data_IF_975437101938
#
_entry.id   IF_975437101938
#
_cell.length_a   1.000
_cell.length_b   1.000
_cell.length_c   1.000
_cell.angle_alpha   90.00
_cell.angle_beta   90.00
_cell.angle_gamma   90.00
#
_symmetry.space_group_name_H-M   'P 1'
#
loop_
_entity.id
_entity.type
_entity.pdbx_description
1 polymer ?
#
# COMPACT_ATOMS: atom_id res chain seq x y z
N UNK A 1 -17.61 9.12 -3.08
CA UNK A 1 -17.75 9.09 -1.66
C UNK A 1 -17.26 10.15 -0.97
N UNK A 2 -17.71 10.54 0.34
CA UNK A 2 -16.82 11.56 1.47
C UNK A 2 -16.12 10.87 1.63
N UNK A 3 -14.67 11.72 2.19
CA UNK A 3 -13.72 11.13 3.06
C UNK A 3 -13.98 10.85 4.45
N UNK A 4 -14.89 11.45 5.10
CA UNK A 4 -15.41 10.54 6.65
C UNK A 4 -15.77 9.67 6.31
N UNK A 5 -17.10 9.70 5.56
CA UNK A 5 -18.15 8.19 4.83
C UNK A 5 -16.55 6.73 4.78
N UNK A 6 -15.68 6.64 3.87
CA UNK A 6 -14.32 6.12 3.10
C UNK A 6 -14.14 5.78 5.03
N UNK A 7 -13.18 6.47 5.72
CA UNK A 7 -12.78 6.19 7.21
C UNK A 7 -13.80 5.47 8.07
N UNK A 8 -14.39 5.83 8.23
CA UNK A 8 -16.18 5.42 9.07
C UNK A 8 -16.23 3.43 8.32
N UNK A 9 -16.11 3.29 7.24
CA UNK A 9 -16.12 2.30 6.33
C UNK A 9 -15.22 1.23 7.07
N UNK A 10 -14.17 1.61 6.66
CA UNK A 10 -12.37 1.12 7.02
C UNK A 10 -12.14 0.83 8.57
N UNK A 11 -12.94 2.04 9.25
CA UNK A 11 -13.19 1.82 10.80
C UNK A 11 -13.69 0.47 11.15
N UNK A 12 -14.50 -0.20 10.76
CA UNK A 12 -15.24 -1.27 10.56
C UNK A 12 -14.56 -2.36 10.41
N UNK A 13 -13.42 -2.55 9.86
CA UNK A 13 -12.80 -4.03 9.35
C UNK A 13 -11.85 -4.70 10.15
N UNK A 14 -12.07 -6.00 10.05
CA UNK A 14 -11.58 -6.53 10.90
C UNK A 14 -9.58 -6.95 10.89
N UNK A 15 -9.11 -6.53 11.97
CA UNK A 15 -7.54 -6.10 12.08
C UNK A 15 -6.85 -7.95 12.76
N UNK A 16 -5.69 -7.56 12.08
CA UNK A 16 -4.82 -8.92 12.65
C UNK A 16 -5.04 -9.05 13.78
N UNK A 17 -5.90 -10.94 14.22
CA UNK A 17 -5.60 -11.17 15.64
C UNK A 17 -4.29 -12.01 16.64
N UNK A 18 -3.50 -12.03 15.55
CA UNK A 18 -1.99 -12.81 15.67
C UNK A 18 -1.00 -12.22 14.47
N UNK A 19 -0.32 -10.83 14.61
CA UNK A 19 0.00 -10.61 13.60
C UNK A 19 1.67 -10.93 13.64
N UNK A 20 1.86 -11.59 12.56
CA UNK A 20 3.47 -11.62 12.07
C UNK A 20 5.00 -10.67 12.31
N UNK A 21 5.32 -10.80 12.88
CA UNK A 21 6.45 -9.99 13.60
C UNK A 21 7.65 -9.84 12.51
N UNK A 22 7.99 -10.82 11.83
CA UNK A 22 8.98 -11.15 10.84
C UNK A 22 8.62 -10.19 9.46
N UNK A 23 7.29 -10.26 8.94
CA UNK A 23 6.55 -10.08 8.04
C UNK A 23 6.53 -8.32 8.54
N UNK A 24 6.25 -7.91 9.28
CA UNK A 24 5.85 -6.60 10.08
C UNK A 24 4.78 -6.43 9.71
N UNK A 25 3.86 -7.47 10.05
CA UNK A 25 2.31 -7.10 10.00
C UNK A 25 1.69 -5.84 10.91
N UNK A 26 1.77 -4.93 10.59
CA UNK A 26 0.71 -3.82 11.11
C UNK A 26 -0.32 -3.47 9.74
N UNK A 27 -1.83 -3.45 10.33
CA UNK A 27 -2.71 -2.68 9.43
C UNK A 27 -2.47 -1.12 9.30
N UNK A 28 -2.97 -1.12 8.14
CA UNK A 28 -2.78 0.54 7.51
C UNK A 28 -3.69 1.26 8.43
N UNK A 29 -4.28 2.38 9.74
CA UNK A 29 -5.27 2.67 10.24
C UNK A 29 -6.12 3.35 9.06
N UNK A 30 -7.55 3.19 9.61
CA UNK A 30 -8.08 4.06 8.65
C UNK A 30 -7.99 5.31 8.55
N UNK A 31 -7.71 6.47 9.39
CA UNK A 31 -7.33 7.35 8.66
C UNK A 31 -6.52 7.76 7.77
N UNK A 32 -5.40 6.85 7.89
CA UNK A 32 -4.26 6.70 6.99
C UNK A 32 -4.32 6.05 5.48
N UNK A 33 -5.44 5.06 5.61
CA UNK A 33 -5.85 4.63 4.24
C UNK A 33 -6.84 5.88 3.73
N UNK A 34 -7.33 6.40 4.66
CA UNK A 34 -8.98 6.86 3.51
C UNK A 34 -7.99 8.16 3.26
N UNK A 35 -7.11 8.67 3.68
CA UNK A 35 -6.31 10.27 3.53
C UNK A 35 -5.58 10.04 1.92
N UNK A 36 -4.75 8.79 2.29
CA UNK A 36 -3.92 8.48 1.02
C UNK A 36 -5.27 8.17 0.12
N UNK A 37 -5.97 7.53 -0.17
CA UNK A 37 -6.69 6.79 -1.70
C UNK A 37 -7.71 8.23 -1.42
N UNK A 38 -8.15 8.80 -0.72
CA UNK A 38 -8.71 10.45 -1.36
C UNK A 38 -8.17 11.17 -1.69
N UNK A 39 -6.39 11.03 -1.44
CA UNK A 39 -5.79 12.42 -2.37
C UNK A 39 -5.05 11.65 -3.23
N UNK A 40 -5.17 10.29 -3.46
CA UNK A 40 -5.00 9.80 -4.96
C UNK A 40 -6.48 10.01 -5.77
N UNK A 41 -7.43 9.70 -5.14
CA UNK A 41 -8.52 10.28 -5.80
C UNK A 41 -8.61 11.70 -6.38
N UNK A 42 -8.81 12.56 -5.46
CA UNK A 42 -9.39 13.77 -5.55
C UNK A 42 -8.81 14.91 -6.08
N UNK A 43 -6.86 14.43 -6.01
CA UNK A 43 -5.95 15.61 -6.76
C UNK A 43 -5.18 14.96 -7.88
N UNK A 44 -5.34 13.56 -8.02
CA UNK A 44 -4.94 13.40 -9.56
C UNK A 44 -5.49 12.11 -10.07
N UNK A 45 -7.03 11.66 -9.55
CA UNK A 45 -7.74 10.94 -10.43
C UNK A 45 -7.45 9.76 -10.58
N UNK A 46 -6.63 8.64 -10.04
CA UNK A 46 -6.12 7.66 -9.78
C UNK A 46 -6.36 6.38 -8.94
N UNK A 47 -7.90 6.78 -8.68
CA UNK A 47 -8.46 5.50 -8.28
C UNK A 47 -9.75 5.31 -9.13
N UNK A 48 -10.53 5.90 -9.45
CA UNK A 48 -12.01 5.54 -9.78
C UNK A 48 -11.72 5.23 -11.25
N UNK A 49 -12.45 3.86 -11.51
CA UNK A 49 -12.25 3.98 -13.18
C UNK A 49 -10.74 3.20 -13.55
N UNK A 50 -9.89 2.71 -12.46
CA UNK A 50 -8.60 2.51 -12.60
C UNK A 50 -8.58 0.65 -12.35
N UNK A 51 -7.27 0.13 -12.53
CA UNK A 51 -6.65 -0.85 -12.11
C UNK A 51 -5.91 -0.76 -11.25
N UNK A 52 -6.32 -1.21 -9.61
CA UNK A 52 -5.28 -1.24 -8.51
C UNK A 52 -4.85 -2.40 -7.95
N UNK A 53 -3.79 -2.33 -8.00
CA UNK A 53 -3.00 -3.23 -7.49
C UNK A 53 -2.28 -2.73 -5.23
N UNK A 54 -3.22 -3.32 -4.53
CA UNK A 54 -2.33 -3.43 -2.73
C UNK A 54 -1.06 -4.35 -2.71
N UNK A 55 -0.23 -2.79 -2.66
CA UNK A 55 0.98 -4.60 -2.57
C UNK A 55 1.10 -4.60 -0.76
N UNK A 56 1.71 -6.04 -0.59
CA UNK A 56 1.61 -5.96 0.64
C UNK A 56 0.25 -5.47 1.33
N UNK A 57 -1.14 -6.76 1.09
CA UNK A 57 -2.29 -5.85 1.29
C UNK A 57 -2.58 -6.21 2.76
N UNK A 58 -2.02 -7.18 3.33
CA UNK A 58 -2.40 -7.65 4.81
C UNK A 58 -4.11 -8.07 4.79
N UNK A 59 -4.39 -7.07 5.33
CA UNK A 59 -6.12 -7.41 6.15
C UNK A 59 -6.86 -6.41 4.93
N UNK A 60 -5.98 -6.01 3.49
CA UNK A 60 -7.38 -5.70 2.74
C UNK A 60 -7.46 -3.54 3.37
N UNK A 61 -7.57 -3.17 3.92
CA UNK A 61 -7.38 -2.23 4.40
C UNK A 61 -7.26 -1.34 2.95
N UNK A 62 -6.23 -1.18 2.27
CA UNK A 62 -6.23 -0.31 1.22
C UNK A 62 -6.52 -0.71 0.06
N UNK A 63 -6.51 -2.19 -0.36
CA UNK A 63 -7.54 -2.79 -1.60
C UNK A 63 -9.20 -2.40 -0.98
N UNK A 64 -9.52 -1.94 0.22
CA UNK A 64 -11.23 -2.07 0.42
C UNK A 64 -11.22 -0.99 0.24
N UNK A 65 -10.60 -0.18 0.37
CA UNK A 65 -10.73 1.62 0.35
C UNK A 65 -10.82 2.12 -1.03
N UNK A 66 -9.65 1.46 -2.02
CA UNK A 66 -9.82 1.24 -3.32
C UNK A 66 -11.49 0.91 -4.21
N UNK A 67 -11.37 -0.23 -3.99
CA UNK A 67 -12.77 -0.77 -4.13
C UNK A 67 -13.90 0.15 -3.92
N UNK A 68 -13.85 1.09 -2.80
CA UNK A 68 -14.98 1.86 -2.09
C UNK A 68 -14.76 3.02 -2.92
N UNK A 69 -14.21 3.44 -3.39
CA UNK A 69 -13.46 4.51 -4.38
C UNK A 69 -13.71 4.16 -6.14
N UNK A 70 -14.42 3.30 -6.29
CA UNK A 70 -14.86 2.99 -7.28
C UNK A 70 -13.76 2.69 -8.46
N UNK A 71 -13.29 1.67 -8.30
CA UNK A 71 -11.88 1.33 -9.00
C UNK A 71 -12.43 0.31 -9.46
N UNK A 72 -12.12 0.37 -10.99
CA UNK A 72 -12.62 -0.84 -12.05
C UNK A 72 -12.35 -1.78 -11.17
N UNK A 73 -11.43 -2.71 -10.91
CA UNK A 73 -10.47 -3.64 -10.63
C UNK A 73 -9.61 -3.57 -9.51
N UNK A 74 -9.59 -4.00 -8.37
CA UNK A 74 -8.85 -4.47 -7.25
C UNK A 74 -8.04 -5.70 -7.10
N UNK A 75 -6.20 -5.72 -7.46
CA UNK A 75 -5.76 -6.74 -6.71
C UNK A 75 -5.44 -6.42 -5.71
N UNK A 76 -5.24 -7.19 -4.72
CA UNK A 76 -4.14 -7.47 -3.39
C UNK A 76 -3.59 -9.06 -3.36
N UNK A 77 -1.72 -8.36 -2.98
CA UNK A 77 -0.69 -9.04 -3.40
C UNK A 77 -0.26 -9.15 -1.74
N UNK A 78 -0.36 -9.96 -1.07
CA UNK A 78 0.61 -10.70 -0.39
C UNK A 78 1.12 -11.85 0.23
N UNK A 79 2.57 -12.07 1.29
CA UNK A 79 3.08 -13.45 0.95
C UNK A 79 2.20 -14.13 2.05
N UNK A 80 1.30 -13.95 3.03
CA UNK A 80 0.49 -14.68 3.74
C UNK A 80 -0.43 -15.13 3.33
N UNK A 81 -1.52 -16.31 3.50
CA UNK A 81 -2.64 -16.83 2.89
C UNK A 81 -3.20 -16.93 4.40
N UNK A 82 -2.97 -16.02 5.19
CA UNK A 82 -4.14 -15.84 6.41
C UNK A 82 -4.44 -14.55 6.39
N UNK A 83 -3.16 -13.65 6.16
CA UNK A 83 -3.33 -11.90 5.48
C UNK A 83 -4.75 -12.08 4.06
N UNK A 84 -4.24 -13.16 2.98
CA UNK A 84 -5.64 -13.00 2.37
C UNK A 84 -6.64 -13.54 2.40
N UNK A 85 -6.80 -14.19 3.54
CA UNK A 85 -8.36 -15.20 4.27
C UNK A 85 -9.01 -14.07 4.77
N UNK A 86 -8.39 -13.22 5.13
CA UNK A 86 -8.75 -12.34 6.48
C UNK A 86 -9.39 -10.96 5.26
N UNK A 87 -8.25 -10.32 4.40
CA UNK A 87 -9.12 -9.46 3.60
C UNK A 87 -9.90 -10.05 2.55
N UNK A 88 -10.17 -11.25 2.29
CA UNK A 88 -11.59 -11.53 1.65
C UNK A 88 -12.74 -11.20 2.39
N UNK A 89 -12.05 -12.01 3.83
CA UNK A 89 -13.66 -11.84 4.65
C UNK A 89 -14.05 -10.13 4.88
N UNK A 90 -13.02 -9.23 4.69
CA UNK A 90 -13.45 -7.84 5.35
C UNK A 90 -13.81 -6.92 3.89
N UNK A 91 -13.31 -7.45 2.70
CA UNK A 91 -14.03 -7.46 1.56
C UNK A 91 -15.78 -8.25 1.02
N UNK A 92 -16.08 -9.28 1.74
CA UNK A 92 -17.03 -9.96 1.64
C UNK A 92 -18.01 -9.28 2.22
N UNK A 93 -17.44 -8.76 3.15
CA UNK A 93 -18.64 -7.84 4.98
C UNK A 93 -18.89 -6.62 4.27
N UNK A 94 -18.29 -6.02 3.35
CA UNK A 94 -18.66 -4.89 2.54
C UNK A 94 -19.30 -5.16 0.86
N UNK A 95 -19.62 -6.31 0.93
CA UNK A 95 -19.95 -6.78 -0.66
C UNK A 95 -19.00 -6.45 -2.04
N UNK A 96 -17.82 -6.12 -1.54
CA UNK A 96 -16.84 -5.74 -3.18
C UNK A 96 -15.96 -7.00 -3.41
N UNK A 97 -15.62 -7.03 -4.52
CA UNK A 97 -14.96 -7.85 -5.32
C UNK A 97 -13.55 -7.33 -5.30
N UNK A 98 -12.95 -8.25 -4.39
CA UNK A 98 -11.28 -8.05 -5.02
C UNK A 98 -10.40 -9.55 -5.22
N UNK A 99 -9.58 -9.23 -5.90
CA UNK A 99 -8.63 -9.83 -6.77
C UNK A 99 -7.51 -10.15 -5.32
N UNK A 100 -7.63 -11.88 -4.79
CA UNK A 100 -6.37 -11.94 -4.25
C UNK A 100 -5.45 -12.88 -4.23
N UNK A 101 -4.05 -12.13 -4.34
CA UNK A 101 -3.00 -13.07 -5.34
C UNK A 101 -1.79 -13.49 -4.20
N UNK A 102 -1.76 -14.78 -3.69
CA UNK A 102 -0.47 -15.23 -3.01
C UNK A 102 1.14 -15.12 -3.40
N UNK A 103 1.88 -14.20 -3.07
CA UNK A 103 2.67 -13.79 -3.84
C UNK A 103 3.79 -13.36 -2.99
N UNK A 104 5.40 -13.62 -3.24
CA UNK A 104 6.27 -12.93 -3.13
C UNK A 104 6.72 -12.06 -4.36
N UNK A 105 6.61 -10.24 -3.27
CA UNK A 105 6.54 -9.51 -4.23
C UNK A 105 7.68 -9.14 -5.29
N UNK A 106 8.95 -10.32 -4.74
CA UNK A 106 9.75 -10.20 -6.10
C UNK A 106 9.83 -10.76 -7.13
N UNK A 107 8.78 -12.69 -7.45
CA UNK A 107 8.63 -13.28 -7.62
C UNK A 107 7.15 -12.99 -8.71
N UNK A 108 6.61 -12.00 -8.46
CA UNK A 108 6.06 -11.33 -9.18
C UNK A 108 6.10 -11.12 -11.17
N UNK A 109 4.88 -12.26 -11.34
CA UNK A 109 5.20 -11.88 -13.14
C UNK A 109 5.11 -10.86 -13.85
N UNK A 110 5.60 -10.56 -13.90
CA UNK A 110 4.97 -9.33 -14.68
C UNK A 110 4.15 -9.40 -15.96
N UNK A 111 4.08 -10.40 -16.54
CA UNK A 111 3.81 -10.72 -18.06
C UNK A 111 2.20 -10.72 -17.98
N UNK A 112 1.45 -10.37 -16.71
CA UNK A 112 -0.01 -9.92 -16.76
C UNK A 112 -0.06 -9.09 -15.82
N UNK A 113 0.22 -8.37 -14.97
CA UNK A 113 0.06 -7.78 -14.05
C UNK A 113 0.36 -6.15 -14.34
N UNK A 114 -0.43 -6.03 -15.14
CA UNK A 114 -0.50 -4.34 -15.94
C UNK A 114 -1.18 -3.54 -14.76
N UNK A 115 -1.40 -2.79 -14.24
CA UNK A 115 -2.07 -1.80 -13.66
C UNK A 115 -1.83 -0.04 -13.39
N UNK A 116 -2.95 0.34 -13.10
CA UNK A 116 -2.92 1.88 -13.71
C UNK A 116 -2.13 2.08 -12.10
N UNK A 117 -2.49 2.00 -11.18
CA UNK A 117 -1.80 2.41 -9.87
C UNK A 117 -2.15 1.27 -8.98
N UNK A 118 -0.65 1.62 -8.13
CA UNK A 118 -0.33 0.70 -6.70
C UNK A 118 0.12 1.29 -5.98
N UNK A 119 -0.95 1.25 -4.54
CA UNK A 119 -1.09 1.13 -3.14
C UNK A 119 -0.62 0.58 -2.46
N UNK A 120 0.30 0.86 -1.34
CA UNK A 120 1.27 0.16 -0.65
C UNK A 120 1.48 0.76 0.62
N UNK A 121 1.40 -0.03 1.92
CA UNK A 121 2.00 0.39 3.16
C UNK A 121 3.07 -0.96 3.07
N UNK A 122 4.07 -0.61 2.44
CA UNK A 122 5.49 -2.00 2.69
C UNK A 122 5.76 -1.83 4.23
N UNK A 123 6.61 -3.33 4.52
CA UNK A 123 7.35 -3.28 5.58
C UNK A 123 8.41 -2.31 5.43
N UNK A 124 8.47 -1.38 6.61
CA UNK A 124 10.01 -0.42 6.82
C UNK A 124 11.24 -0.96 6.94
N UNK A 125 11.45 -2.30 6.54
CA UNK A 125 12.46 -3.06 6.57
C UNK A 125 13.62 -2.94 8.31
N UNK A 126 12.43 -3.28 8.99
CA UNK A 126 12.79 -3.14 10.35
C UNK A 126 13.28 -4.67 10.51
N UNK A 127 12.75 -5.50 10.10
CA UNK A 127 13.22 -7.10 10.28
C UNK A 127 14.20 -7.64 8.86
N UNK A 128 14.02 -6.88 8.07
CA UNK A 128 14.51 -7.43 6.85
C UNK A 128 15.08 -6.43 5.60
N UNK A 129 16.45 -5.53 6.04
CA UNK A 129 17.06 -4.63 5.20
C UNK A 129 16.52 -4.44 3.76
N UNK A 130 16.11 -3.17 3.21
CA UNK A 130 15.36 -3.33 2.13
C UNK A 130 13.80 -3.83 1.46
N UNK A 131 13.37 -4.22 2.30
CA UNK A 131 12.37 -4.85 2.07
C UNK A 131 11.14 -3.66 1.15
N UNK A 132 10.88 -2.37 1.75
CA UNK A 132 10.41 -1.13 1.26
C UNK A 132 10.54 -1.06 -0.24
N UNK A 133 12.40 -1.21 -0.57
CA UNK A 133 13.02 -1.21 -1.47
C UNK A 133 12.13 -1.91 -2.81
N UNK A 134 12.23 -3.22 -2.37
CA UNK A 134 11.78 -4.55 -3.28
C UNK A 134 10.43 -4.48 -3.59
N UNK A 135 9.08 -3.45 -3.01
CA UNK A 135 7.97 -3.07 -2.98
C UNK A 135 8.31 -1.92 -4.10
N UNK A 136 9.07 -0.75 -3.23
CA UNK A 136 9.07 0.21 -4.16
C UNK A 136 9.13 -0.06 -5.79
N UNK A 137 10.37 -0.66 -5.98
CA UNK A 137 11.04 -0.98 -7.75
C UNK A 137 9.50 -1.50 -8.39
N UNK A 138 9.36 -2.45 -7.55
CA UNK A 138 8.50 -3.79 -8.03
C UNK A 138 7.25 -3.24 -8.75
N UNK A 139 6.47 -2.15 -7.66
CA UNK A 139 5.79 -0.97 -7.93
C UNK A 139 5.77 0.21 -8.96
N UNK A 140 6.69 0.30 -9.20
CA UNK A 140 7.18 1.54 -10.91
C UNK A 140 7.33 0.68 -11.94
N UNK A 141 7.64 -0.50 -11.74
CA UNK A 141 7.71 -1.41 -12.79
C UNK A 141 5.81 -1.47 -13.22
N UNK A 142 5.45 -2.05 -12.86
CA UNK A 142 3.90 -2.17 -12.92
C UNK A 142 2.89 -1.41 -13.09
N UNK A 143 3.18 -0.31 -12.42
CA UNK A 143 2.09 1.08 -12.47
C UNK A 143 2.78 1.43 -13.56
N UNK A 144 1.47 2.04 -14.59
CA UNK A 144 1.36 2.80 -15.73
C UNK A 144 1.11 4.07 -15.09
N UNK A 145 0.74 4.66 -14.51
CA UNK A 145 -0.18 6.16 -13.94
C UNK A 145 0.58 6.69 -12.69
N UNK A 146 0.59 5.52 -11.58
CA UNK A 146 1.26 6.06 -10.07
C UNK A 146 1.80 5.04 -9.25
N UNK A 147 2.55 5.62 -7.93
CA UNK A 147 2.62 4.84 -7.34
C UNK A 147 2.52 5.27 -5.98
N UNK A 148 1.28 5.28 -5.12
CA UNK A 148 1.54 5.58 -3.66
C UNK A 148 1.85 4.47 -2.56
N UNK A 149 3.05 5.46 -1.46
CA UNK A 149 3.57 4.14 -0.84
C UNK A 149 4.21 5.22 0.99
N UNK A 150 3.67 4.21 1.65
CA UNK A 150 4.30 5.16 3.49
C UNK A 150 5.67 4.59 3.38
N UNK A 151 6.83 5.40 3.80
CA UNK A 151 8.42 5.67 4.54
C UNK A 151 8.51 6.01 4.88
N UNK A 152 9.38 5.53 6.20
CA UNK A 152 9.78 6.42 7.40
C UNK A 152 10.21 7.88 6.49
N UNK A 153 10.02 9.09 7.51
CA UNK A 153 10.42 10.14 7.25
C UNK A 153 11.66 10.31 7.46
N UNK A 154 12.61 9.77 8.10
CA UNK A 154 13.84 9.97 8.20
C UNK A 154 14.47 8.75 7.02
N UNK A 155 14.05 8.17 6.10
CA UNK A 155 14.44 7.95 5.27
C UNK A 155 14.17 8.80 3.86
N UNK A 156 13.56 9.40 4.25
CA UNK A 156 13.11 10.32 2.99
C UNK A 156 14.13 11.05 1.91
N UNK A 157 15.37 11.29 1.87
CA UNK A 157 16.52 11.15 0.97
C UNK A 157 16.82 10.24 0.35
N UNK A 158 16.75 9.11 0.73
CA UNK A 158 17.49 7.56 0.48
C UNK A 158 16.36 7.35 -0.51
N UNK A 159 15.03 7.46 -0.50
CA UNK A 159 13.98 6.70 -1.20
C UNK A 159 13.61 7.60 -2.36
N UNK A 160 14.00 9.08 -2.38
CA UNK A 160 13.98 9.69 -3.08
C UNK A 160 14.83 10.12 -4.39
N UNK A 161 16.26 9.46 -3.82
CA UNK A 161 16.96 9.48 -4.74
C UNK A 161 17.22 7.60 -5.32
N UNK A 162 16.82 6.82 -4.86
CA UNK A 162 16.68 5.36 -4.70
C UNK A 162 15.46 5.40 -6.17
N UNK A 163 13.91 5.91 -5.78
CA UNK A 163 12.93 6.35 -7.22
C UNK A 163 13.39 6.88 -8.36
N UNK A 164 14.44 7.54 -8.37
CA UNK A 164 15.03 8.56 -9.23
C UNK A 164 15.87 8.24 -10.18
N UNK A 165 16.98 7.21 -9.35
CA UNK A 165 18.13 6.94 -10.18
C UNK A 165 18.19 5.38 -10.25
N UNK A 166 17.33 4.74 -9.15
CA UNK A 166 17.43 3.13 -9.58
C UNK A 166 16.25 2.32 -9.88
N UNK A 167 15.16 2.60 -9.87
CA UNK A 167 13.52 2.25 -10.20
C UNK A 167 12.65 3.33 -10.95
N UNK A 168 13.55 3.98 -11.55
CA UNK A 168 12.80 4.12 -12.76
C UNK A 168 11.47 5.30 -12.62
N UNK A 169 11.51 6.03 -11.69
CA UNK A 169 10.71 7.09 -11.63
C UNK A 169 10.90 8.15 -11.93
N UNK A 170 9.81 9.02 -12.81
CA UNK A 170 10.02 10.56 -13.33
C UNK A 170 10.01 11.30 -12.46
N UNK A 171 9.28 11.57 -11.23
CA UNK A 171 9.17 12.38 -10.20
C UNK A 171 9.01 11.70 -8.71
N UNK A 172 9.13 11.89 -7.64
CA UNK A 172 8.82 11.55 -6.54
C UNK A 172 8.80 12.62 -5.54
N UNK A 173 7.68 12.47 -4.76
CA UNK A 173 6.89 13.90 -4.33
C UNK A 173 6.51 13.64 -3.01
N UNK A 174 6.92 14.20 -1.90
CA UNK A 174 5.93 14.12 -0.51
C UNK A 174 4.75 14.67 -0.28
N UNK A 175 3.11 13.90 -0.49
CA UNK A 175 1.96 14.97 -0.17
C UNK A 175 2.16 15.25 1.03
N UNK A 176 2.27 14.51 2.01
CA UNK A 176 2.03 14.92 2.89
C UNK A 176 3.16 13.88 4.36
N UNK A 177 3.10 14.58 5.82
CA UNK A 177 3.71 13.64 6.39
C UNK A 177 2.45 13.30 7.66
N UNK A 178 2.33 11.98 8.13
CA UNK A 178 1.58 11.36 8.73
C UNK A 178 2.14 10.26 10.22
N UNK A 179 1.61 10.93 11.21
CA UNK A 179 1.97 10.11 12.39
C UNK A 179 1.12 8.39 12.56
N UNK A 180 2.07 7.86 12.32
CA UNK A 180 1.64 6.26 13.45
C UNK A 180 1.24 6.26 14.56
N UNK A 181 -0.10 5.94 15.48
CA UNK A 181 0.35 5.33 16.58
C UNK A 181 -0.32 4.09 16.59
N UNK A 182 1.24 3.22 16.60
CA UNK A 182 1.28 2.22 16.09
C UNK A 182 0.75 1.03 17.99
N UNK A 183 -0.48 0.86 17.78
CA UNK A 183 -0.81 0.43 19.10
C UNK A 183 -0.09 -1.32 19.23
N UNK A 184 -0.19 -0.76 20.44
CA UNK A 184 1.03 -2.19 21.50
C UNK A 184 0.36 -3.40 21.14
N UNK A 185 1.56 -3.97 19.73
CA UNK A 185 1.01 -5.51 19.52
C UNK A 185 1.86 -6.26 20.32
N UNK A 186 2.60 -6.24 21.61
CA UNK A 186 3.58 -7.15 22.44
C UNK A 186 3.43 -6.68 23.83
N UNK A 187 3.78 -7.69 24.30
CA UNK A 187 3.65 -8.02 25.51
C UNK A 187 5.19 -7.59 26.56
N UNK A 188 6.38 -6.90 25.96
CA UNK A 188 7.48 -6.70 26.39
C UNK A 188 7.97 -5.46 25.95
N UNK A 189 7.39 -4.19 25.86
CA UNK A 189 7.79 -2.76 25.91
C UNK A 189 6.83 -2.04 27.01
N UNK A 190 8.23 -1.66 27.56
CA UNK A 190 7.13 -0.47 29.07
C UNK A 190 7.40 1.21 28.47
N UNK A 191 7.56 1.68 26.83
CA UNK A 191 6.40 3.02 26.30
C UNK A 191 5.01 2.84 25.96
N UNK A 192 4.40 3.80 25.85
CA UNK A 192 3.19 3.86 26.36
C UNK A 192 2.68 3.99 24.32
N UNK A 193 3.62 4.29 23.22
CA UNK A 193 2.96 4.55 21.96
C UNK A 193 4.71 4.60 20.95
N UNK A 194 4.88 4.51 20.13
CA UNK A 194 6.23 4.25 19.64
C UNK A 194 5.33 5.34 18.16
N UNK A 195 6.00 6.78 18.46
CA UNK A 195 5.21 7.61 17.08
C UNK A 195 5.86 7.61 16.17
N UNK A 196 5.80 6.87 14.96
CA UNK A 196 6.79 6.48 13.29
C UNK A 196 6.03 7.89 12.50
N UNK A 197 7.08 9.09 12.26
CA UNK A 197 6.58 10.15 11.29
C UNK A 197 6.68 9.01 9.99
N UNK A 198 6.25 9.23 9.05
CA UNK A 198 5.95 8.61 7.88
C UNK A 198 5.92 9.32 6.74
N UNK A 199 5.90 9.13 5.37
CA UNK A 199 5.51 10.26 4.38
C UNK A 199 4.53 9.33 3.35
N UNK A 200 3.74 10.13 2.86
CA UNK A 200 2.45 9.47 2.20
C UNK A 200 3.72 10.06 0.81
N UNK A 201 4.17 9.13 0.17
CA UNK A 201 4.71 9.48 -1.33
C UNK A 201 4.02 9.25 -2.31
N UNK A 202 4.02 9.78 -3.58
CA UNK A 202 3.52 9.53 -5.16
C UNK A 202 4.65 9.46 -5.67
N UNK A 203 4.73 8.44 -6.71
CA UNK A 203 5.92 8.54 -7.65
C UNK A 203 5.07 8.40 -8.88
N UNK A 204 6.02 8.77 -10.11
CA UNK A 204 5.33 8.85 -11.55
C UNK A 204 6.62 7.89 -11.94
N UNK A 205 5.73 6.60 -12.45
CA UNK A 205 6.67 6.05 -13.37
C UNK A 205 7.19 6.24 -14.91
N UNK A 206 8.31 5.40 -14.91
CA UNK A 206 8.54 6.05 -16.78
C UNK A 206 8.12 5.37 -17.78
N UNK A 207 7.36 5.89 -18.61
CA UNK A 207 6.29 5.25 -19.71
C UNK A 207 7.26 4.01 -20.46
N UNK A 208 6.73 2.80 -20.21
CA UNK A 208 7.40 1.72 -20.63
C UNK A 208 7.85 2.14 -22.02
N UNK A 209 9.30 2.18 -22.70
CA UNK A 209 9.08 1.39 -23.96
C UNK A 209 9.06 0.07 -24.50
N UNK A 210 7.46 0.39 -25.56
CA UNK A 210 7.02 -1.06 -25.74
C UNK A 210 7.78 -2.04 -26.71
N UNK A 211 9.10 -1.62 -26.60
CA UNK A 211 10.17 -2.00 -27.33
C UNK A 211 10.53 -3.78 -27.01
N UNK A 212 10.56 -3.72 -25.48
CA UNK A 212 10.60 -4.88 -24.67
C UNK A 212 10.47 -6.04 -24.29
N UNK A 213 8.96 -6.09 -25.14
CA UNK A 213 8.04 -7.06 -24.83
C UNK A 213 7.90 -7.95 -25.84
#
# INVERSE_FOLDING_TARGET
MKLKQLEGLLGGLTQFSDPKVELEQYATGPHIASRMLYTAENSFDNIAGKVVADFGCGCGTLAVASALLDAEHVAGIDIDLQSLELAQENATDLELDIDLIQCDIKNLNLKGLLVDTVVMNPPFGTKRKGADMEFLSMGLKVASQAVYSLHKTSTREYIKKAALRNCNAISAEVLCELRYDLPRTYRFHKQKELDIAVDLWRFVPQARDERES
#
